data_IF_084514491493
#
_entry.id   IF_084514491493
#
_cell.length_a   1.000
_cell.length_b   1.000
_cell.length_c   1.000
_cell.angle_alpha   90.00
_cell.angle_beta   90.00
_cell.angle_gamma   90.00
#
_symmetry.space_group_name_H-M   'P 1'
#
loop_
_entity.id
_entity.type
_entity.pdbx_description
1 polymer ?
#
# COMPACT_ATOMS: atom_id res chain seq x y z
N UNK A 1 -20.02 -26.53 -1.95
CA UNK A 1 -19.40 -26.01 -0.99
C UNK A 1 -18.86 -24.77 -1.84
N UNK A 2 -19.11 -23.61 -0.96
CA UNK A 2 -19.14 -22.17 -1.14
C UNK A 2 -17.68 -21.59 -0.45
N UNK A 3 -17.02 -20.96 -1.22
CA UNK A 3 -15.81 -20.04 -0.31
C UNK A 3 -16.35 -18.77 0.03
N UNK A 4 -16.20 -18.52 1.23
CA UNK A 4 -16.23 -17.09 1.84
C UNK A 4 -14.72 -16.49 1.59
N UNK A 5 -14.45 -15.49 1.71
CA UNK A 5 -13.96 -14.04 1.95
C UNK A 5 -14.12 -13.14 3.01
N UNK A 6 -13.09 -13.00 3.78
CA UNK A 6 -13.21 -11.87 5.11
C UNK A 6 -11.81 -11.54 5.09
N UNK A 7 -12.20 -10.14 4.86
CA UNK A 7 -10.79 -9.04 4.88
C UNK A 7 -10.33 -8.92 6.88
N UNK A 8 -8.95 -9.37 6.21
CA UNK A 8 -8.32 -9.56 7.36
C UNK A 8 -7.49 -8.25 8.10
N UNK A 9 -6.84 -7.58 7.03
CA UNK A 9 -5.76 -6.53 7.19
C UNK A 9 -5.94 -5.67 5.93
N UNK A 10 -5.72 -4.01 6.11
CA UNK A 10 -5.89 -3.00 4.79
C UNK A 10 -4.42 -2.57 5.40
N UNK A 11 -3.89 -2.32 4.07
CA UNK A 11 -2.42 -1.37 4.51
C UNK A 11 -2.22 -0.54 3.08
N UNK A 12 -1.40 0.53 3.27
CA UNK A 12 -1.08 1.60 2.35
C UNK A 12 0.36 1.37 2.01
N UNK A 13 0.66 0.87 0.62
CA UNK A 13 2.16 1.00 0.01
C UNK A 13 1.94 1.91 -0.72
N UNK A 14 3.47 2.53 -0.57
CA UNK A 14 4.25 3.46 -1.26
C UNK A 14 5.16 2.98 -1.97
N UNK A 15 5.30 3.45 -3.35
CA UNK A 15 6.57 3.67 -4.40
C UNK A 15 6.99 4.54 -4.58
N UNK A 16 8.36 4.44 -4.33
CA UNK A 16 9.58 5.87 -4.05
C UNK A 16 10.22 5.15 -5.42
N UNK A 17 10.41 6.40 -6.10
CA UNK A 17 11.48 6.18 -7.10
C UNK A 17 12.88 7.22 -6.76
N UNK A 18 14.15 6.49 -7.01
CA UNK A 18 15.35 6.71 -6.08
C UNK A 18 16.30 7.10 -7.44
N UNK A 19 15.53 7.12 -8.24
CA UNK A 19 16.10 7.98 -9.54
C UNK A 19 17.66 6.38 -10.32
N UNK A 20 18.90 7.40 -11.16
CA UNK A 20 19.46 6.45 -11.49
C UNK A 20 20.45 5.68 -10.32
N UNK A 21 20.76 4.61 -9.90
CA UNK A 21 21.55 3.77 -9.81
C UNK A 21 22.61 2.95 -10.24
N UNK A 22 23.90 3.20 -10.77
CA UNK A 22 24.27 2.27 -11.44
C UNK A 22 23.93 1.57 -12.81
N UNK A 23 23.73 2.86 -13.45
CA UNK A 23 22.93 2.23 -14.96
C UNK A 23 21.26 1.82 -14.70
N UNK A 24 20.61 2.19 -13.31
CA UNK A 24 19.34 1.44 -13.51
C UNK A 24 18.39 2.29 -12.65
N UNK A 25 17.59 2.58 -12.80
CA UNK A 25 16.56 3.21 -12.25
C UNK A 25 15.76 1.76 -11.27
N UNK A 26 15.95 3.08 -10.09
CA UNK A 26 15.63 2.31 -8.73
C UNK A 26 14.18 2.49 -8.47
N UNK A 27 13.29 1.95 -8.47
CA UNK A 27 12.44 2.31 -7.44
C UNK A 27 12.20 1.01 -5.98
N UNK A 28 11.75 1.44 -5.00
CA UNK A 28 11.35 0.80 -4.16
C UNK A 28 10.10 0.59 -3.48
N UNK A 29 9.63 -0.28 -2.58
CA UNK A 29 8.27 0.19 -1.79
C UNK A 29 8.25 0.08 -0.65
N UNK A 30 7.21 0.49 0.11
CA UNK A 30 7.44 0.85 1.79
C UNK A 30 5.83 0.40 1.86
N UNK A 31 5.45 -0.34 2.87
CA UNK A 31 4.19 -0.79 3.57
C UNK A 31 4.01 -0.15 4.59
N UNK A 32 3.03 0.06 4.96
CA UNK A 32 2.44 1.00 6.40
C UNK A 32 1.19 -0.63 6.66
N UNK A 33 1.65 -0.78 7.65
CA UNK A 33 0.61 -2.02 7.73
C UNK A 33 -0.62 -1.33 9.03
N UNK A 34 -0.41 -0.30 9.71
CA UNK A 34 -1.28 -0.30 10.72
C UNK A 34 -2.36 1.13 10.06
N UNK A 35 -3.01 0.60 9.14
CA UNK A 35 -3.89 1.45 8.60
C UNK A 35 -5.78 0.52 9.15
N UNK A 36 -6.22 1.56 9.32
CA UNK A 36 -7.58 1.27 9.52
C UNK A 36 -8.30 0.49 8.97
N UNK A 37 -8.79 -0.83 8.91
CA UNK A 37 -9.90 -1.31 7.95
C UNK A 37 -10.61 -0.86 7.20
N UNK A 38 -11.69 0.57 8.14
CA UNK A 38 -12.47 1.15 7.17
C UNK A 38 -12.16 2.50 6.50
N UNK A 39 -10.60 2.30 6.31
CA UNK A 39 -9.84 4.00 5.92
C UNK A 39 -10.78 3.61 4.26
N UNK A 40 -10.58 4.60 3.98
CA UNK A 40 -11.61 5.25 1.98
C UNK A 40 -10.17 5.46 1.95
N UNK A 41 -10.16 5.23 0.32
CA UNK A 41 -9.19 5.09 -0.34
C UNK A 41 -8.49 6.95 -0.94
N UNK A 42 -9.50 7.97 -0.59
CA UNK A 42 -8.94 9.41 0.04
C UNK A 42 -8.47 9.34 0.69
N UNK A 43 -8.83 8.72 1.83
CA UNK A 43 -7.86 8.80 3.52
C UNK A 43 -6.41 8.25 2.94
N UNK A 44 -6.25 7.16 2.27
CA UNK A 44 -5.37 6.66 2.19
C UNK A 44 -4.37 7.46 1.13
N UNK A 45 -4.69 8.48 0.19
CA UNK A 45 -4.02 8.89 -0.91
C UNK A 45 -3.77 10.24 -0.04
N UNK A 46 -4.61 10.70 0.73
CA UNK A 46 -4.35 12.17 1.01
C UNK A 46 -2.92 12.07 2.52
N UNK A 47 -2.76 10.82 3.21
CA UNK A 47 -1.75 9.90 3.47
C UNK A 47 -0.72 9.87 3.03
N UNK A 48 -0.81 9.13 1.72
CA UNK A 48 0.52 9.74 0.65
C UNK A 48 0.87 10.69 0.47
N UNK A 49 0.15 11.90 0.38
CA UNK A 49 0.54 12.98 -0.09
C UNK A 49 1.30 13.75 0.91
N UNK A 50 1.15 13.52 2.59
CA UNK A 50 1.95 13.51 4.00
C UNK A 50 3.18 12.63 3.17
N UNK A 51 3.48 11.45 3.74
CA UNK A 51 4.12 11.19 3.73
C UNK A 51 5.13 11.03 1.92
N UNK A 52 5.16 11.30 1.14
CA UNK A 52 5.43 12.08 0.03
C UNK A 52 5.92 13.53 0.26
N UNK A 53 5.22 14.47 0.84
CA UNK A 53 6.03 15.74 1.20
C UNK A 53 7.01 15.91 2.47
N UNK A 54 7.19 14.62 3.23
CA UNK A 54 7.89 14.86 4.17
C UNK A 54 9.34 14.11 3.68
N UNK A 55 9.07 13.15 2.72
CA UNK A 55 10.79 12.30 2.32
C UNK A 55 10.96 12.39 1.11
N UNK A 56 12.07 12.74 0.54
CA UNK A 56 13.07 12.26 -0.12
C UNK A 56 13.40 10.38 -0.57
N UNK A 57 13.05 9.79 -1.56
CA UNK A 57 12.76 9.98 -2.94
C UNK A 57 11.54 10.36 -3.39
N UNK A 58 11.16 10.80 -4.70
CA UNK A 58 10.15 11.49 -5.06
C UNK A 58 8.85 9.96 -5.44
N UNK A 59 7.48 10.35 -4.52
CA UNK A 59 6.71 9.41 -4.31
C UNK A 59 6.06 9.55 -5.60
N UNK A 60 6.29 8.11 -6.60
CA UNK A 60 5.57 7.57 -7.77
C UNK A 60 4.44 7.65 -7.50
N UNK A 61 4.04 6.65 -6.78
CA UNK A 61 2.11 6.43 -6.44
C UNK A 61 2.08 5.57 -5.34
N UNK A 62 1.04 5.57 -5.06
CA UNK A 62 0.54 4.35 -3.41
C UNK A 62 -0.61 3.64 -4.16
N UNK A 63 -1.10 2.77 -3.46
CA UNK A 63 -1.99 1.31 -3.86
C UNK A 63 -2.49 0.88 -2.29
N UNK A 64 -3.42 0.68 -2.38
CA UNK A 64 -4.31 -0.40 -1.10
C UNK A 64 -3.68 -1.60 -1.34
N UNK A 65 -3.58 -1.97 0.26
CA UNK A 65 -3.08 -3.82 -0.20
C UNK A 65 -4.29 -4.02 1.16
N UNK A 66 -4.72 -5.43 0.78
CA UNK A 66 -6.06 -5.92 1.45
C UNK A 66 -4.92 -7.71 1.63
N UNK A 67 -5.41 -7.82 2.71
CA UNK A 67 -5.10 -8.85 3.04
C UNK A 67 -6.62 -9.70 3.55
N UNK A 68 -6.97 -10.92 2.39
CA UNK A 68 -7.93 -11.19 2.86
C UNK A 68 -8.02 -13.14 2.91
N UNK A 69 -8.33 -13.60 3.99
CA UNK A 69 -8.81 -14.85 4.26
C UNK A 69 -9.56 -15.93 3.68
N UNK A 70 -9.51 -16.49 2.84
CA UNK A 70 -10.07 -17.60 2.20
C UNK A 70 -10.69 -18.47 2.87
N UNK A 71 -11.90 -18.94 3.28
CA UNK A 71 -12.34 -20.17 4.18
C UNK A 71 -13.54 -21.12 3.57
N UNK A 72 -13.22 -22.66 3.29
CA UNK A 72 -14.46 -22.78 2.53
C UNK A 72 -15.78 -23.15 4.14
N UNK A 73 -16.71 -22.73 3.40
CA UNK A 73 -18.14 -23.22 4.44
C UNK A 73 -18.34 -24.33 4.15
N UNK A 74 -18.36 -25.32 4.70
CA UNK A 74 -18.78 -26.61 5.40
C UNK A 74 -20.22 -26.77 4.71
#
# INVERSE_FOLDING_TARGET
MAVVKYTKAVALKVVSNYGEQKGKIVKKTKTYGDVKPAATDEALYAAYKHIKGLQEPIGEGCMRVTTDDLVENA
#
